data_IF_741473770656
#
_entry.id   IF_741473770656
#
_cell.length_a   1.000
_cell.length_b   1.000
_cell.length_c   1.000
_cell.angle_alpha   90.00
_cell.angle_beta   90.00
_cell.angle_gamma   90.00
#
_symmetry.space_group_name_H-M   'P 1'
#
loop_
_entity.id
_entity.type
_entity.pdbx_description
1 polymer ?
#
# COMPACT_ATOMS: atom_id res chain seq x y z
N UNK A 1 0.38 31.51 12.92
CA UNK A 1 0.16 30.31 13.63
C UNK A 1 -1.33 29.91 13.31
N UNK A 2 -1.87 29.05 12.59
CA UNK A 2 -2.62 28.48 11.73
C UNK A 2 -3.76 27.76 12.92
N UNK A 3 -4.81 27.87 13.37
CA UNK A 3 -5.55 27.00 14.18
C UNK A 3 -6.24 26.21 13.26
N UNK A 4 -6.10 24.87 13.52
CA UNK A 4 -7.00 23.71 13.20
C UNK A 4 -8.53 23.62 14.40
N UNK A 5 -9.54 24.01 13.25
CA UNK A 5 -10.55 23.67 14.05
C UNK A 5 -11.33 22.74 13.42
N UNK A 6 -11.16 21.49 14.32
CA UNK A 6 -12.04 20.23 14.46
C UNK A 6 -13.34 20.44 14.65
N UNK A 7 -14.10 19.49 13.41
CA UNK A 7 -15.54 19.66 13.49
C UNK A 7 -15.73 18.48 14.05
N UNK A 8 -16.76 18.58 15.14
CA UNK A 8 -17.76 17.84 16.03
C UNK A 8 -18.95 17.53 15.16
N UNK A 9 -19.88 16.53 15.09
CA UNK A 9 -21.22 16.21 15.12
C UNK A 9 -21.04 14.69 14.92
N UNK A 10 -22.07 13.58 15.42
CA UNK A 10 -22.36 13.60 17.20
C UNK A 10 -22.18 12.09 17.76
N UNK A 11 -22.38 11.45 18.38
CA UNK A 11 -21.87 10.84 19.70
C UNK A 11 -22.43 9.63 19.24
N UNK A 12 -22.02 7.83 19.55
CA UNK A 12 -20.75 7.34 20.27
C UNK A 12 -21.28 5.78 19.37
N UNK A 13 -20.24 4.94 19.59
CA UNK A 13 -20.14 3.60 19.53
C UNK A 13 -18.63 3.10 19.72
N UNK A 14 -18.06 1.98 21.10
CA UNK A 14 -16.73 1.96 21.19
C UNK A 14 -16.71 0.70 20.39
N UNK A 15 -16.10 1.11 19.73
CA UNK A 15 -15.80 -0.06 18.61
C UNK A 15 -14.00 -0.03 19.24
N UNK A 16 -13.21 -1.15 19.43
CA UNK A 16 -12.20 -1.37 19.99
C UNK A 16 -11.01 -1.11 18.86
N UNK A 17 -10.53 -0.51 19.83
CA UNK A 17 -8.96 0.16 19.32
C UNK A 17 -8.47 0.07 17.41
N UNK A 18 -9.26 0.75 16.79
CA UNK A 18 -9.05 1.13 15.69
C UNK A 18 -8.24 2.67 15.61
N UNK A 19 -6.73 2.37 15.28
CA UNK A 19 -6.15 3.59 14.96
C UNK A 19 -6.46 4.77 14.75
N UNK A 20 -6.38 5.86 15.81
CA UNK A 20 -6.96 7.13 16.08
C UNK A 20 -6.83 7.65 15.30
N UNK A 21 -5.51 7.88 14.12
CA UNK A 21 -5.28 8.48 13.22
C UNK A 21 -5.54 7.95 11.82
N UNK A 22 -6.13 6.66 11.61
CA UNK A 22 -6.45 6.49 10.28
C UNK A 22 -7.68 7.15 9.90
N UNK A 23 -7.80 7.75 8.94
CA UNK A 23 -9.13 8.17 8.05
C UNK A 23 -10.18 7.62 8.09
N UNK A 24 -11.61 8.03 8.43
CA UNK A 24 -12.51 7.24 8.99
C UNK A 24 -13.45 7.32 7.62
N UNK A 25 -12.78 8.06 5.97
CA UNK A 25 -13.79 7.98 4.73
C UNK A 25 -12.25 8.04 3.92
N UNK A 26 -12.99 7.57 2.91
CA UNK A 26 -11.97 7.76 1.46
C UNK A 26 -11.43 8.95 1.21
N UNK A 27 -9.68 9.28 1.03
CA UNK A 27 -9.20 10.46 1.17
C UNK A 27 -7.94 10.19 -0.05
N UNK A 28 -7.89 11.28 -0.79
CA UNK A 28 -7.02 11.20 -1.68
C UNK A 28 -5.50 12.29 -1.05
N UNK A 29 -4.47 11.66 -1.52
CA UNK A 29 -3.62 12.37 -0.75
C UNK A 29 -2.37 12.66 -2.14
N UNK A 30 -2.29 14.37 -2.24
CA UNK A 30 -1.12 14.07 -2.71
C UNK A 30 0.43 14.17 -2.03
N UNK A 31 1.49 13.68 -2.72
CA UNK A 31 2.34 13.70 -2.57
C UNK A 31 3.23 14.67 -4.10
N UNK A 32 4.00 15.25 -3.30
CA UNK A 32 4.97 16.62 -4.59
C UNK A 32 6.43 17.09 -3.68
N UNK A 33 7.27 17.46 -4.73
CA UNK A 33 8.78 17.88 -4.22
C UNK A 33 9.56 17.53 -5.40
N UNK A 34 10.53 17.34 -5.33
CA UNK A 34 11.52 17.65 -7.06
C UNK A 34 12.01 16.43 -7.09
N UNK A 35 12.56 16.31 -8.12
CA UNK A 35 13.22 14.87 -8.66
C UNK A 35 13.63 14.51 -7.74
N UNK A 36 13.73 13.23 -7.27
CA UNK A 36 14.73 12.09 -6.52
C UNK A 36 14.66 12.63 -5.73
N UNK A 37 13.90 13.24 -4.89
CA UNK A 37 13.40 13.94 -3.66
C UNK A 37 12.72 12.52 -2.83
N UNK A 38 12.80 11.08 -2.99
CA UNK A 38 12.44 10.11 -2.34
C UNK A 38 11.24 10.00 -2.36
N UNK A 39 9.79 10.78 -3.40
CA UNK A 39 8.63 10.71 -2.97
C UNK A 39 7.87 9.23 -3.57
N UNK A 40 8.36 8.44 -4.61
CA UNK A 40 7.97 7.13 -4.46
C UNK A 40 8.63 6.18 -3.32
N UNK A 41 9.75 6.04 -3.01
CA UNK A 41 10.25 5.48 -1.72
C UNK A 41 9.25 6.08 -0.79
N UNK A 42 8.76 7.17 -0.13
CA UNK A 42 8.25 7.17 0.95
C UNK A 42 6.82 6.16 1.09
N UNK A 43 6.44 6.67 -0.19
CA UNK A 43 4.69 5.68 -0.96
C UNK A 43 5.33 4.07 -0.32
N UNK A 44 5.89 4.08 -1.01
CA UNK A 44 6.36 2.03 -1.12
C UNK A 44 6.64 2.19 0.32
N UNK A 45 7.24 3.10 1.60
CA UNK A 45 7.23 2.71 3.02
C UNK A 45 5.79 2.54 3.37
N UNK A 46 5.22 3.25 3.29
CA UNK A 46 3.70 3.75 3.70
C UNK A 46 2.86 1.57 3.16
N UNK A 47 2.99 1.78 2.33
CA UNK A 47 2.26 0.39 1.40
C UNK A 47 3.23 -0.70 1.77
N UNK A 48 4.38 -1.12 2.72
CA UNK A 48 5.44 -2.16 3.01
C UNK A 48 4.94 -2.20 4.49
N UNK A 49 4.72 -0.92 5.09
CA UNK A 49 5.24 -0.68 6.29
C UNK A 49 5.98 -1.58 7.26
N UNK A 50 5.77 -1.74 8.56
CA UNK A 50 6.49 -3.05 9.40
C UNK A 50 6.06 -4.46 9.18
N UNK A 51 5.68 -4.60 8.05
CA UNK A 51 5.06 -6.08 7.51
C UNK A 51 6.54 -6.20 6.88
N UNK A 52 7.42 -6.02 5.81
CA UNK A 52 8.05 -5.67 4.93
C UNK A 52 9.07 -6.50 5.41
N UNK A 53 9.83 -5.73 6.57
CA UNK A 53 11.58 -6.28 6.99
C UNK A 53 11.11 -7.13 8.08
N UNK A 54 9.92 -8.11 8.42
CA UNK A 54 9.94 -9.23 9.03
C UNK A 54 9.20 -10.15 8.11
N UNK A 55 8.74 -9.97 7.08
CA UNK A 55 8.26 -10.93 5.93
C UNK A 55 9.58 -11.42 4.91
N UNK A 56 10.45 -10.29 4.94
CA UNK A 56 11.91 -9.90 4.08
C UNK A 56 12.74 -11.14 3.99
N UNK A 57 13.08 -11.97 5.12
CA UNK A 57 13.78 -13.10 5.55
C UNK A 57 13.27 -14.04 4.77
N UNK A 58 11.88 -14.36 4.99
CA UNK A 58 11.41 -15.64 4.43
C UNK A 58 11.06 -15.66 2.77
N UNK A 59 10.56 -14.25 2.05
CA UNK A 59 11.07 -13.53 0.99
C UNK A 59 12.36 -14.20 0.21
N UNK A 60 12.71 -13.59 1.09
CA UNK A 60 14.74 -13.77 -0.04
C UNK A 60 15.37 -15.19 0.43
N UNK A 61 14.20 -16.06 1.56
CA UNK A 61 14.75 -17.67 1.53
C UNK A 61 16.07 -17.40 2.79
N UNK A 62 16.41 -16.63 3.61
CA UNK A 62 17.11 -16.73 4.78
C UNK A 62 16.53 -17.64 5.75
N UNK A 63 15.24 -17.38 5.75
CA UNK A 63 14.39 -18.60 6.85
C UNK A 63 13.69 -19.48 6.09
N UNK A 64 14.36 -19.83 5.23
CA UNK A 64 13.52 -21.37 4.68
C UNK A 64 13.33 -22.56 5.57
N UNK A 65 14.58 -22.91 6.42
CA UNK A 65 14.56 -23.88 7.37
C UNK A 65 14.39 -23.30 9.10
N UNK A 66 13.72 -21.90 9.50
CA UNK A 66 13.15 -21.83 10.38
C UNK A 66 12.50 -21.46 10.97
N UNK A 67 12.16 -22.25 12.67
CA UNK A 67 10.59 -22.49 12.72
C UNK A 67 10.04 -21.03 12.36
N UNK A 68 8.48 -21.09 12.24
CA UNK A 68 7.91 -20.04 12.34
C UNK A 68 7.62 -19.47 13.99
N UNK A 69 7.52 -18.57 14.62
CA UNK A 69 7.39 -17.59 15.52
C UNK A 69 5.48 -18.03 16.19
N UNK A 70 6.04 -18.28 17.41
CA UNK A 70 4.38 -18.77 17.96
C UNK A 70 4.30 -17.27 17.99
N UNK A 71 2.66 -17.18 17.62
CA UNK A 71 1.87 -15.43 17.87
C UNK A 71 1.36 -15.49 16.52
N UNK A 72 1.40 -16.52 15.56
CA UNK A 72 1.13 -16.09 14.11
C UNK A 72 1.24 -14.58 13.33
N UNK A 73 0.22 -13.93 13.14
CA UNK A 73 0.04 -13.09 11.98
C UNK A 73 0.93 -11.41 12.86
N UNK A 74 0.57 -11.64 14.31
CA UNK A 74 1.06 -10.47 15.06
C UNK A 74 2.56 -10.46 14.88
N UNK A 75 3.07 -11.53 14.51
CA UNK A 75 4.97 -11.28 14.82
C UNK A 75 4.76 -10.95 13.05
N UNK A 76 4.38 -10.72 12.46
CA UNK A 76 4.78 -10.08 10.98
C UNK A 76 4.43 -8.90 10.57
N UNK A 77 4.37 -8.22 11.53
CA UNK A 77 3.98 -6.48 11.55
C UNK A 77 2.97 -6.46 10.34
N UNK A 78 2.35 -5.24 10.41
CA UNK A 78 1.63 -4.66 9.50
C UNK A 78 1.67 -3.55 8.65
N UNK A 79 1.48 -3.55 7.47
CA UNK A 79 1.26 -2.49 6.46
C UNK A 79 0.73 -0.71 7.43
N UNK A 80 1.04 -0.03 7.15
CA UNK A 80 0.47 1.58 7.34
C UNK A 80 -0.43 1.62 6.52
N UNK A 81 -0.22 1.67 5.61
CA UNK A 81 -2.06 2.00 4.34
C UNK A 81 -2.51 0.56 4.04
N UNK A 82 -2.98 -0.54 4.64
CA UNK A 82 -4.03 -1.64 4.47
C UNK A 82 -4.98 -0.95 3.70
N UNK A 83 -4.88 -2.40 2.65
CA UNK A 83 -5.71 -2.21 0.98
C UNK A 83 -5.49 -3.75 0.47
N UNK A 84 -6.77 -4.32 0.33
CA UNK A 84 -6.97 -5.82 -0.62
C UNK A 84 -6.62 -5.71 -2.02
N UNK A 85 -6.70 -4.96 -2.70
CA UNK A 85 -5.54 -4.06 -3.89
C UNK A 85 -5.03 -3.13 -3.91
N UNK A 86 -3.72 -3.24 -4.53
CA UNK A 86 -3.17 -2.16 -4.80
C UNK A 86 -2.91 -1.89 -6.59
N UNK A 87 -2.90 -0.84 -6.23
CA UNK A 87 -3.00 -0.54 -8.28
C UNK A 87 -2.22 0.59 -8.51
N UNK A 88 -1.41 0.19 -9.53
CA UNK A 88 -0.25 1.14 -9.95
C UNK A 88 -0.53 1.37 -11.17
N UNK A 89 -0.81 3.69 -11.58
CA UNK A 89 -0.78 3.72 -12.53
C UNK A 89 0.60 4.07 -13.04
N UNK A 90 1.64 4.31 -14.00
CA UNK A 90 2.56 4.30 -14.30
C UNK A 90 2.68 4.31 -15.67
N UNK A 91 3.48 5.43 -16.42
CA UNK A 91 3.95 5.24 -17.73
C UNK A 91 5.24 5.02 -18.24
N UNK A 92 6.12 4.51 -17.18
CA UNK A 92 7.68 4.13 -17.57
C UNK A 92 7.72 2.88 -16.37
N UNK A 93 7.53 1.79 -16.99
CA UNK A 93 7.91 0.69 -16.12
C UNK A 93 9.06 0.12 -15.58
N UNK A 94 9.66 1.29 -15.37
CA UNK A 94 11.70 0.83 -15.53
C UNK A 94 11.81 0.85 -13.88
N UNK A 95 10.70 0.50 -12.62
CA UNK A 95 11.24 1.27 -11.41
C UNK A 95 11.58 -0.08 -10.65
N UNK A 96 12.34 -0.01 -10.46
CA UNK A 96 13.02 -1.25 -9.78
C UNK A 96 12.17 -1.52 -7.79
N UNK A 97 11.60 -0.43 -7.62
CA UNK A 97 10.74 -0.40 -5.86
C UNK A 97 9.58 -0.76 -6.40
N UNK A 98 9.11 -0.74 -7.80
CA UNK A 98 7.39 -1.12 -8.01
C UNK A 98 7.32 -2.89 -8.27
N UNK A 99 8.72 -3.21 -8.74
CA UNK A 99 8.80 -4.36 -8.67
C UNK A 99 8.89 -5.22 -7.36
N UNK A 100 10.33 -4.74 -6.78
CA UNK A 100 9.86 -4.74 -5.21
C UNK A 100 9.02 -4.52 -4.16
N UNK A 101 7.93 -3.88 -4.22
CA UNK A 101 6.26 -4.17 -4.00
C UNK A 101 5.57 -4.82 -4.44
N UNK A 102 5.28 -5.36 -5.86
CA UNK A 102 5.02 -6.44 -6.48
C UNK A 102 5.58 -8.15 -6.19
N UNK A 103 6.82 -8.16 -6.15
CA UNK A 103 7.14 -9.45 -5.28
C UNK A 103 6.72 -9.76 -4.06
N UNK A 104 6.72 -8.59 -3.01
CA UNK A 104 5.95 -8.61 -1.69
C UNK A 104 4.71 -8.98 -1.62
N UNK A 105 3.67 -8.19 -2.79
CA UNK A 105 2.57 -8.37 -2.32
C UNK A 105 2.55 -9.84 -3.19
N UNK A 106 2.58 -10.36 -3.97
CA UNK A 106 2.43 -11.70 -4.42
C UNK A 106 3.23 -12.42 -3.43
N UNK A 107 4.20 -12.21 -2.55
CA UNK A 107 4.63 -13.66 -1.70
C UNK A 107 3.37 -13.87 -0.61
N UNK A 108 3.31 -12.16 0.14
CA UNK A 108 2.26 -12.46 1.19
C UNK A 108 0.51 -13.04 0.92
N UNK A 109 0.26 -13.22 -0.56
CA UNK A 109 -0.85 -13.95 -1.13
C UNK A 109 -0.39 -14.74 -1.61
N UNK A 110 0.49 -15.63 -1.46
CA UNK A 110 0.69 -16.82 -1.72
C UNK A 110 0.36 -17.88 -1.41
N UNK A 111 0.57 -18.22 -0.12
CA UNK A 111 0.27 -19.42 0.90
C UNK A 111 -0.74 -19.00 1.98
N UNK A 112 -2.23 -19.21 1.84
CA UNK A 112 -3.03 -19.31 2.61
C UNK A 112 -2.90 -19.79 4.37
N UNK A 113 -1.96 -20.60 4.40
CA UNK A 113 -1.78 -21.21 5.66
C UNK A 113 -0.54 -20.57 6.36
N UNK A 114 -0.11 -19.71 5.77
CA UNK A 114 1.41 -18.86 6.02
C UNK A 114 1.07 -17.70 6.76
N UNK A 115 1.70 -17.15 8.18
CA UNK A 115 0.95 -16.57 9.51
C UNK A 115 1.25 -15.03 8.84
N UNK A 116 1.97 -14.60 7.49
CA UNK A 116 2.00 -13.59 6.86
C UNK A 116 0.79 -13.26 5.95
N UNK A 117 0.19 -14.50 5.47
CA UNK A 117 -0.70 -14.36 3.84
C UNK A 117 -1.84 -13.10 4.49
N UNK A 118 -1.81 -12.32 3.64
CA UNK A 118 -3.04 -11.61 3.34
C UNK A 118 -3.75 -12.01 1.69
N UNK A 119 -5.18 -11.29 1.90
CA UNK A 119 -6.15 -11.77 0.94
C UNK A 119 -5.56 -10.38 0.01
N UNK A 120 -4.86 -9.93 -0.94
CA UNK A 120 -4.15 -9.04 -1.13
C UNK A 120 -3.86 -9.03 -2.96
N UNK A 121 -3.69 -8.47 -4.09
CA UNK A 121 -4.22 -8.07 -5.11
C UNK A 121 -3.35 -6.85 -5.52
N UNK A 122 -1.98 -7.05 -6.54
CA UNK A 122 -1.09 -6.11 -7.21
C UNK A 122 -1.45 -6.64 -8.55
N UNK A 123 -1.38 -4.71 -9.27
CA UNK A 123 -1.73 -4.45 -10.69
C UNK A 123 -0.75 -3.34 -10.51
N UNK A 124 0.40 -3.93 -11.50
CA UNK A 124 0.99 -2.75 -12.41
C UNK A 124 0.47 -2.44 -13.86
N UNK A 125 -0.30 -1.02 -14.31
CA UNK A 125 -0.54 -0.70 -15.46
C UNK A 125 -0.66 0.58 -15.86
N UNK A 126 -0.64 0.69 -17.06
CA UNK A 126 -0.27 1.68 -17.83
C UNK A 126 -2.05 2.83 -17.68
N UNK A 127 -1.80 3.98 -17.86
CA UNK A 127 -2.40 5.24 -18.18
C UNK A 127 -3.98 4.65 -18.54
N UNK A 128 -3.78 4.26 -19.64
CA UNK A 128 -4.98 3.93 -20.77
C UNK A 128 -5.71 2.76 -20.52
N UNK A 129 -4.84 1.52 -19.45
CA UNK A 129 -5.19 0.76 -18.95
C UNK A 129 -6.26 0.80 -17.98
N UNK A 130 -6.85 2.41 -17.27
CA UNK A 130 -7.53 2.56 -15.75
C UNK A 130 -8.87 2.53 -15.91
N UNK A 131 -9.23 1.52 -15.63
CA UNK A 131 -10.61 1.23 -15.65
C UNK A 131 -11.65 2.33 -14.93
N UNK A 132 -12.92 2.96 -15.22
CA UNK A 132 -13.85 3.95 -15.13
C UNK A 132 -13.98 3.73 -13.46
N UNK A 133 -14.27 4.57 -12.80
CA UNK A 133 -14.31 4.70 -11.64
C UNK A 133 -15.10 3.99 -10.82
N UNK A 134 -16.37 4.10 -11.31
CA UNK A 134 -17.99 3.25 -11.35
C UNK A 134 -17.49 1.54 -11.28
N UNK A 135 -16.07 1.20 -11.52
CA UNK A 135 -15.90 -0.45 -11.61
C UNK A 135 -15.12 -0.36 -10.06
N UNK A 136 -14.73 0.62 -9.53
CA UNK A 136 -14.06 0.29 -8.31
C UNK A 136 -15.52 0.05 -6.85
N UNK A 137 -16.73 1.06 -7.36
CA UNK A 137 -17.42 1.16 -5.96
C UNK A 137 -18.24 0.15 -5.42
N UNK A 138 -17.97 -1.06 -6.46
CA UNK A 138 -19.00 -2.72 -5.74
C UNK A 138 -18.22 -3.92 -6.29
N UNK A 139 -16.90 -3.42 -5.28
CA UNK A 139 -15.99 -4.70 -5.15
C UNK A 139 -16.14 -5.19 -3.68
N UNK A 140 -16.54 -4.65 -2.95
CA UNK A 140 -16.56 -4.59 -0.99
C UNK A 140 -14.96 -4.88 -0.71
N UNK A 141 -13.85 -4.76 -1.48
CA UNK A 141 -12.47 -4.66 -1.10
C UNK A 141 -11.78 -3.30 -1.63
N UNK A 142 -10.98 -2.95 0.13
CA UNK A 142 -10.36 -2.20 0.08
C UNK A 142 -9.15 -1.74 -1.20
N UNK A 143 -9.55 -0.02 -2.19
CA UNK A 143 -8.43 -0.59 -3.14
C UNK A 143 -7.80 0.62 -3.32
N UNK A 144 -6.69 0.99 -3.17
CA UNK A 144 -5.45 1.99 -3.38
C UNK A 144 -5.11 1.69 -4.70
N UNK A 145 -5.02 3.23 -5.27
CA UNK A 145 -4.35 3.48 -6.44
C UNK A 145 -3.57 4.11 -6.17
N UNK A 146 -2.14 4.38 -6.71
CA UNK A 146 -1.31 5.20 -6.98
C UNK A 146 -0.99 5.64 -8.20
N UNK A 147 -0.78 7.04 -8.42
CA UNK A 147 -0.57 7.67 -9.74
C UNK A 147 1.11 7.88 -9.75
N UNK A 148 2.08 7.41 -10.53
CA UNK A 148 3.27 7.94 -10.22
C UNK A 148 4.24 7.73 -11.62
N UNK A 149 4.92 9.04 -11.70
CA UNK A 149 5.47 9.74 -12.52
C UNK A 149 4.59 9.38 -13.94
N UNK A 150 3.26 10.78 -13.68
CA UNK A 150 2.24 10.99 -15.01
C UNK A 150 2.69 12.09 -15.54
N UNK A 151 2.98 13.05 -15.23
CA UNK A 151 4.13 14.23 -15.75
C UNK A 151 5.11 13.93 -16.45
N UNK A 152 5.10 14.24 -17.89
CA UNK A 152 5.79 14.56 -18.42
C UNK A 152 6.68 16.43 -18.56
N UNK A 153 7.84 16.12 -19.07
CA UNK A 153 8.24 17.70 -19.19
C UNK A 153 8.02 17.41 -20.64
N UNK A 154 7.27 17.76 -21.55
CA UNK A 154 7.49 18.20 -23.17
C UNK A 154 9.00 17.82 -23.66
N UNK A 155 9.58 16.71 -24.36
CA UNK A 155 10.41 16.90 -25.45
C UNK A 155 10.51 18.18 -25.51
N UNK A 156 11.35 18.87 -25.51
CA UNK A 156 11.51 20.11 -26.16
C UNK A 156 12.20 20.06 -27.51
N UNK A 157 11.36 20.18 -28.65
CA UNK A 157 11.26 19.76 -29.70
C UNK A 157 12.23 20.56 -30.05
#
# INVERSE_FOLDING_TARGET
MEYYELSKLGETVPSKKQNLFAPKLPFRLGVAGTSESGKTKMVVHQLLGSKYPKVYPWMSGEKRDHKIPKGGSKNFGERYIPCDNLIVVMQHQDEELWETVQCFYEFIAKDKQAPWYKNVRFKLIAPEELSDIVSFKRTGRSTVIVFDDLAREPLAT
#
